data_IF_613037162664
#
_entry.id   IF_613037162664
#
_cell.length_a   1.000
_cell.length_b   1.000
_cell.length_c   1.000
_cell.angle_alpha   90.00
_cell.angle_beta   90.00
_cell.angle_gamma   90.00
#
_symmetry.space_group_name_H-M   'P 1'
#
loop_
_entity.id
_entity.type
_entity.pdbx_description
1 polymer ?
#
# COMPACT_ATOMS: atom_id res chain seq x y z
N UNK A 1 -9.02 -8.68 15.24
CA UNK A 1 -8.67 -7.23 14.98
C UNK A 1 -9.78 -6.70 15.70
N UNK A 2 -9.39 -5.25 15.86
CA UNK A 2 -9.87 -4.64 17.05
C UNK A 2 -11.22 -3.86 16.19
N UNK A 3 -12.05 -3.29 16.39
CA UNK A 3 -13.29 -2.21 16.30
C UNK A 3 -13.02 -1.48 15.58
N UNK A 4 -11.60 -0.99 15.97
CA UNK A 4 -11.16 0.90 14.87
C UNK A 4 -10.66 -0.22 13.39
N UNK A 5 -10.32 -1.44 13.45
CA UNK A 5 -9.83 -2.08 12.27
C UNK A 5 -10.82 -2.53 11.55
N UNK A 6 -11.83 -2.93 11.66
CA UNK A 6 -12.62 -3.49 11.24
C UNK A 6 -14.02 -2.10 10.50
N UNK A 7 -13.80 -0.91 11.40
CA UNK A 7 -14.02 0.27 10.58
C UNK A 7 -13.31 0.81 9.65
N UNK A 8 -12.12 0.48 9.95
CA UNK A 8 -11.32 0.85 8.65
C UNK A 8 -11.49 0.21 7.46
N UNK A 9 -11.60 -1.34 7.81
CA UNK A 9 -11.75 -2.07 6.56
C UNK A 9 -12.91 -1.77 5.61
N UNK A 10 -14.11 -1.07 6.11
CA UNK A 10 -15.30 -1.19 5.69
C UNK A 10 -15.46 0.39 5.04
N UNK A 11 -14.80 1.35 5.68
CA UNK A 11 -14.45 2.40 4.69
C UNK A 11 -13.42 2.19 3.53
N UNK A 12 -12.34 1.71 3.66
CA UNK A 12 -11.18 0.88 2.77
C UNK A 12 -12.17 0.21 1.28
N UNK A 13 -13.31 -0.43 2.18
CA UNK A 13 -14.10 -1.30 0.56
C UNK A 13 -14.96 -0.31 -0.30
N UNK A 14 -15.20 1.43 0.24
CA UNK A 14 -15.47 2.20 -0.59
C UNK A 14 -14.54 2.50 -1.55
N UNK A 15 -13.37 2.28 -1.71
CA UNK A 15 -12.56 2.65 -2.76
C UNK A 15 -12.30 1.54 -4.15
N UNK A 16 -12.26 2.47 -4.82
CA UNK A 16 -11.64 1.37 -6.05
C UNK A 16 -10.33 0.68 -5.78
N UNK A 17 -10.47 -0.35 -6.89
CA UNK A 17 -9.32 -1.70 -6.86
C UNK A 17 -7.84 -0.70 -6.49
N UNK A 18 -7.69 0.39 -7.82
CA UNK A 18 -6.48 0.82 -8.14
C UNK A 18 -6.36 2.02 -6.92
N UNK A 19 -7.51 2.73 -6.14
CA UNK A 19 -7.17 3.30 -5.34
C UNK A 19 -6.23 2.58 -4.03
N UNK A 20 -7.02 1.39 -3.57
CA UNK A 20 -6.44 0.75 -3.20
C UNK A 20 -4.73 0.43 -3.60
N UNK A 21 -4.64 0.02 -4.46
CA UNK A 21 -3.23 -0.71 -4.41
C UNK A 21 -2.32 0.93 -4.69
N UNK A 22 -2.79 2.18 -4.61
CA UNK A 22 -1.90 3.35 -4.70
C UNK A 22 -1.72 3.24 -2.91
N UNK A 23 -2.65 3.20 -2.23
CA UNK A 23 -2.68 3.58 -0.73
C UNK A 23 -1.52 2.25 -0.40
N UNK A 24 -1.91 1.24 -0.55
CA UNK A 24 -0.76 -0.06 -0.32
C UNK A 24 0.37 0.39 -0.83
N UNK A 25 0.59 0.67 -1.84
CA UNK A 25 2.43 1.40 -2.06
C UNK A 25 2.61 2.22 -1.06
N UNK A 26 1.72 3.08 -0.59
CA UNK A 26 2.44 4.07 0.33
C UNK A 26 2.92 3.99 2.09
N UNK A 27 1.43 2.86 2.23
CA UNK A 27 1.57 2.41 3.17
C UNK A 27 2.88 1.30 2.93
N UNK A 28 3.13 0.17 2.16
CA UNK A 28 4.31 -0.48 2.29
C UNK A 28 5.91 0.08 2.52
N UNK A 29 5.42 1.54 1.79
CA UNK A 29 7.15 2.15 2.01
C UNK A 29 7.79 2.35 3.50
N UNK A 30 6.36 2.43 4.52
CA UNK A 30 6.32 2.78 5.78
C UNK A 30 6.99 4.13 5.67
N UNK A 31 7.37 5.11 5.09
CA UNK A 31 7.23 6.48 4.85
C UNK A 31 6.90 7.25 4.02
N UNK A 32 7.25 8.62 4.29
CA UNK A 32 6.56 10.16 2.86
C UNK A 32 7.27 9.54 1.84
N UNK A 33 6.70 9.78 0.66
CA UNK A 33 7.03 9.26 -0.51
C UNK A 33 6.14 10.70 -1.90
N UNK A 34 7.33 10.80 -2.55
CA UNK A 34 7.14 12.27 -3.59
C UNK A 34 6.54 11.70 -4.90
N UNK A 35 5.76 12.74 -5.61
CA UNK A 35 5.40 12.65 -6.66
C UNK A 35 6.16 11.32 -7.56
N UNK A 36 7.67 11.75 -7.69
CA UNK A 36 8.61 11.02 -8.66
C UNK A 36 8.97 9.81 -8.08
N UNK A 37 8.69 9.15 -6.83
CA UNK A 37 9.16 8.00 -6.66
C UNK A 37 7.69 7.91 -6.85
N UNK A 38 6.36 7.61 -7.12
CA UNK A 38 5.41 6.88 -7.52
C UNK A 38 5.58 6.68 -8.79
N UNK A 39 6.06 7.96 -9.50
CA UNK A 39 6.46 7.05 -11.09
C UNK A 39 7.64 6.37 -11.21
N UNK A 40 8.56 6.37 -10.52
CA UNK A 40 9.65 5.90 -10.72
C UNK A 40 9.37 3.96 -10.32
N UNK A 41 8.41 3.99 -9.16
CA UNK A 41 7.68 2.46 -8.98
C UNK A 41 6.39 1.94 -9.64
N UNK A 42 6.09 2.45 -11.27
CA UNK A 42 5.42 1.64 -12.11
C UNK A 42 4.17 2.02 -10.91
N UNK A 43 4.04 2.79 -9.89
CA UNK A 43 2.39 2.82 -8.95
C UNK A 43 1.05 3.45 -10.02
N UNK A 44 1.57 4.55 -11.07
CA UNK A 44 1.27 4.94 -12.07
C UNK A 44 1.81 4.63 -12.99
N UNK A 45 1.11 4.98 -14.56
CA UNK A 45 1.90 4.80 -15.66
C UNK A 45 2.73 6.16 -16.13
N UNK A 46 3.53 6.33 -16.92
CA UNK A 46 4.71 7.74 -16.88
C UNK A 46 4.06 8.62 -17.33
N UNK A 47 4.09 9.45 -17.11
CA UNK A 47 2.85 11.39 -16.73
C UNK A 47 1.54 10.58 -16.97
N UNK A 48 0.98 9.96 -16.01
CA UNK A 48 -0.31 9.63 -16.04
C UNK A 48 -1.30 11.01 -15.10
N UNK A 49 -1.92 11.31 -15.88
CA UNK A 49 -2.62 13.29 -16.14
C UNK A 49 -3.56 12.73 -14.82
N UNK A 50 -4.18 11.35 -14.58
CA UNK A 50 -4.94 11.23 -13.17
C UNK A 50 -3.98 10.96 -12.41
N UNK A 51 -2.64 11.14 -11.64
CA UNK A 51 -2.35 10.59 -10.95
C UNK A 51 -2.74 11.98 -9.82
N UNK A 52 -2.29 13.22 -9.94
CA UNK A 52 -2.88 14.26 -9.05
C UNK A 52 -4.30 14.11 -8.92
N UNK A 53 -4.50 13.78 -9.67
CA UNK A 53 -6.59 13.83 -9.46
C UNK A 53 -6.94 12.93 -8.76
N UNK A 54 -6.16 11.14 -9.06
CA UNK A 54 -6.51 10.27 -7.98
C UNK A 54 -5.77 10.68 -6.41
N UNK A 55 -4.13 11.21 -6.73
CA UNK A 55 -4.03 11.47 -5.05
C UNK A 55 -4.41 12.29 -4.27
N UNK A 56 -4.81 13.08 -5.29
CA UNK A 56 -6.10 14.99 -4.56
C UNK A 56 -7.31 14.08 -3.87
N UNK A 57 -8.14 13.20 -4.87
CA UNK A 57 -9.25 12.53 -4.45
C UNK A 57 -9.01 11.53 -3.10
N UNK A 58 -8.08 11.23 -2.74
CA UNK A 58 -7.52 10.01 -2.06
C UNK A 58 -7.48 10.90 -0.51
N UNK A 59 -6.46 12.42 -0.97
CA UNK A 59 -6.58 13.41 0.50
C UNK A 59 -7.40 14.16 0.78
N UNK A 60 -8.71 13.78 -0.33
CA UNK A 60 -9.83 14.36 -0.05
C UNK A 60 -10.99 13.67 0.53
N UNK A 61 -10.93 12.01 0.29
CA UNK A 61 -11.81 11.02 0.46
C UNK A 61 -11.97 11.40 2.44
N UNK A 62 -13.05 10.52 2.68
CA UNK A 62 -13.58 10.80 4.01
C UNK A 62 -13.01 12.20 4.92
N UNK A 63 -13.79 12.96 4.40
CA UNK A 63 -14.03 14.57 4.92
C UNK A 63 -14.87 14.52 5.94
N UNK A 64 -15.66 13.14 6.74
CA UNK A 64 -15.87 13.06 7.74
C UNK A 64 -15.25 13.40 9.06
N UNK A 65 -14.83 14.72 9.50
CA UNK A 65 -13.81 15.26 10.62
C UNK A 65 -13.67 14.27 11.57
N UNK A 66 -14.97 13.49 12.06
CA UNK A 66 -15.58 13.28 13.60
C UNK A 66 -15.06 11.90 14.09
N UNK A 67 -14.24 11.51 12.73
CA UNK A 67 -13.98 9.97 12.72
C UNK A 67 -12.30 9.39 12.50
N UNK A 68 -12.33 10.06 10.95
CA UNK A 68 -10.96 10.00 10.56
C UNK A 68 -10.24 11.43 9.71
N UNK A 69 -9.68 11.77 9.98
CA UNK A 69 -9.02 13.15 9.03
C UNK A 69 -7.88 12.46 8.04
N UNK A 70 -8.67 12.24 7.11
CA UNK A 70 -7.92 11.55 5.96
C UNK A 70 -7.38 10.58 6.13
N UNK A 71 -6.99 9.30 4.92
CA UNK A 71 -6.52 8.09 4.40
C UNK A 71 -5.23 8.71 4.23
N UNK A 72 -5.25 9.08 3.02
CA UNK A 72 -3.40 10.03 2.97
C UNK A 72 -3.45 10.90 3.25
N UNK A 73 -2.34 11.60 3.48
CA UNK A 73 -1.83 13.03 4.17
C UNK A 73 -0.92 13.49 2.88
N UNK A 74 -0.98 15.02 2.89
CA UNK A 74 -0.50 15.22 1.47
C UNK A 74 0.42 16.70 2.53
N UNK A 75 1.75 17.20 2.43
CA UNK A 75 2.16 18.10 2.81
C UNK A 75 2.84 18.73 1.43
N UNK A 76 3.15 20.23 1.37
CA UNK A 76 4.53 20.76 0.54
C UNK A 76 5.58 20.38 0.73
N UNK A 77 6.69 20.06 0.41
CA UNK A 77 8.15 19.92 0.54
C UNK A 77 8.35 21.14 0.03
N UNK A 78 10.27 20.74 0.46
CA UNK A 78 11.08 22.02 0.52
C UNK A 78 11.36 22.66 -1.06
N UNK A 79 10.78 21.52 -2.24
CA UNK A 79 11.35 21.85 -3.76
C UNK A 79 9.49 22.21 -4.15
N UNK A 80 8.55 22.71 -3.44
CA UNK A 80 7.11 23.05 -3.62
C UNK A 80 6.63 21.80 -4.37
N UNK A 81 7.18 20.49 -4.12
CA UNK A 81 6.63 19.15 -4.59
C UNK A 81 5.82 18.57 -3.29
N UNK A 82 4.85 17.86 -3.65
CA UNK A 82 4.14 17.23 -2.62
C UNK A 82 4.63 15.79 -2.52
N UNK A 83 4.30 16.02 -0.90
CA UNK A 83 4.70 14.30 -0.16
C UNK A 83 3.66 13.81 0.34
N UNK A 84 3.57 12.53 0.30
CA UNK A 84 2.72 11.83 0.80
C UNK A 84 2.76 10.90 1.84
N UNK A 85 1.59 10.55 2.78
CA UNK A 85 1.89 9.77 3.39
C UNK A 85 0.95 8.97 4.06
N UNK A 86 0.23 7.52 4.47
CA UNK A 86 -0.76 7.05 4.83
C UNK A 86 -0.98 7.56 6.27
N UNK A 87 -2.43 8.06 6.60
CA UNK A 87 -2.55 8.16 8.32
C UNK A 87 -2.16 7.10 8.98
N UNK A 88 -1.12 6.96 10.32
CA UNK A 88 -0.61 6.17 11.32
C UNK A 88 -1.66 5.20 11.63
N UNK A 89 -3.21 5.62 11.90
CA UNK A 89 -3.71 4.80 12.20
C UNK A 89 -4.64 3.59 11.48
N UNK A 90 -4.45 4.05 10.21
CA UNK A 90 -4.41 2.28 9.35
C UNK A 90 -2.94 1.53 9.19
N UNK A 91 -3.57 0.59 9.10
CA UNK A 91 -2.31 -0.45 9.02
C UNK A 91 -2.34 -0.72 7.49
N UNK A 92 -1.13 -1.13 7.19
CA UNK A 92 -0.97 -2.10 5.48
C UNK A 92 -1.79 -3.23 5.82
N UNK A 93 -2.37 -4.12 6.62
CA UNK A 93 -2.89 -5.00 6.95
C UNK A 93 -4.18 -4.79 6.45
N UNK A 94 -4.66 -3.97 7.09
CA UNK A 94 -6.39 -3.20 6.45
C UNK A 94 -6.30 -2.92 5.33
N UNK A 95 -5.51 -2.50 4.68
CA UNK A 95 -5.55 -2.12 2.97
C UNK A 95 -5.74 -3.63 2.74
N UNK A 96 -4.65 -4.40 2.71
CA UNK A 96 -4.38 -5.82 1.95
C UNK A 96 -5.90 -6.56 2.48
N UNK A 97 -6.21 -6.97 3.45
CA UNK A 97 -7.94 -7.25 4.15
C UNK A 97 -8.80 -6.46 3.03
N UNK A 98 -8.69 -4.91 2.33
CA UNK A 98 -9.82 -4.55 1.44
C UNK A 98 -9.82 -5.35 0.46
N UNK A 99 -8.59 -4.86 0.02
CA UNK A 99 -7.81 -5.48 -1.28
C UNK A 99 -8.39 -7.18 -1.85
N UNK A 100 -8.07 -7.78 -0.72
CA UNK A 100 -8.33 -9.12 -0.60
C UNK A 100 -9.78 -9.28 -0.96
N UNK A 101 -10.53 -8.62 -0.05
CA UNK A 101 -11.88 -8.81 -0.58
C UNK A 101 -12.63 -8.34 -2.01
N UNK A 102 -12.04 -7.33 -2.55
CA UNK A 102 -12.16 -6.51 -3.57
C UNK A 102 -11.81 -7.35 -4.80
N UNK A 103 -10.85 -8.32 -4.35
CA UNK A 103 -10.75 -9.00 -5.58
C UNK A 103 -11.49 -10.32 -5.31
N UNK A 104 -12.22 -10.87 -5.03
CA UNK A 104 -12.95 -12.04 -4.18
C UNK A 104 -12.45 -13.10 -3.64
N UNK A 105 -10.70 -12.82 -3.48
CA UNK A 105 -9.59 -13.88 -2.44
C UNK A 105 -10.83 -14.64 -1.51
N UNK A 106 -10.67 -16.19 -1.69
CA UNK A 106 -11.52 -16.72 -0.23
C UNK A 106 -10.55 -16.88 0.69
N UNK A 107 -10.83 -17.08 2.09
CA UNK A 107 -9.65 -17.42 2.92
C UNK A 107 -8.67 -18.33 2.55
N UNK A 108 -9.04 -19.32 1.74
CA UNK A 108 -7.86 -20.45 1.42
C UNK A 108 -6.75 -19.42 -0.19
N UNK A 109 -7.56 -18.42 -1.03
CA UNK A 109 -6.69 -18.05 -1.56
C UNK A 109 -5.47 -16.74 -1.47
N UNK A 110 -6.14 -16.40 0.08
CA UNK A 110 -5.11 -15.29 0.79
C UNK A 110 -3.99 -16.47 1.54
N UNK A 111 -4.46 -17.66 2.10
CA UNK A 111 -3.24 -18.67 2.66
C UNK A 111 -2.38 -19.34 1.55
N UNK A 112 -3.24 -19.43 0.25
CA UNK A 112 -2.31 -19.64 -0.98
C UNK A 112 -1.07 -19.32 -1.30
N UNK A 113 -2.14 -17.55 -1.45
CA UNK A 113 -0.65 -16.32 -1.61
C UNK A 113 -0.01 -16.35 -0.51
N UNK A 114 -0.04 -16.67 0.65
CA UNK A 114 0.86 -16.35 1.65
C UNK A 114 1.84 -17.63 1.83
N UNK A 115 1.12 -18.71 1.08
CA UNK A 115 2.25 -19.91 1.05
C UNK A 115 3.38 -19.75 0.21
N UNK A 116 2.34 -19.02 -0.86
CA UNK A 116 3.58 -19.14 -2.55
C UNK A 116 4.59 -17.90 -2.00
N UNK A 117 4.11 -16.71 -1.60
CA UNK A 117 5.10 -15.86 -1.07
C UNK A 117 6.35 -16.32 -0.13
N UNK A 118 6.02 -17.41 1.11
CA UNK A 118 6.80 -17.87 2.08
C UNK A 118 7.84 -19.17 1.45
N UNK A 119 7.12 -19.59 0.44
CA UNK A 119 8.09 -20.59 -0.64
C UNK A 119 9.38 -19.48 -1.54
N UNK A 120 8.52 -18.56 -2.03
CA UNK A 120 9.62 -17.84 -2.48
C UNK A 120 11.11 -17.16 -1.59
N UNK A 121 10.51 -16.91 -0.40
CA UNK A 121 11.58 -16.23 0.46
C UNK A 121 12.45 -17.37 0.53
N UNK A 122 12.28 -18.43 1.37
CA UNK A 122 13.06 -19.96 1.07
C UNK A 122 14.03 -20.11 -0.04
N UNK A 123 13.11 -20.03 -0.68
CA UNK A 123 14.29 -20.24 -2.41
C UNK A 123 15.50 -19.18 -1.96
N UNK A 124 14.85 -17.96 -2.08
CA UNK A 124 15.69 -16.62 -2.26
C UNK A 124 16.80 -17.00 -0.80
N UNK A 125 16.33 -17.26 0.15
CA UNK A 125 17.55 -17.71 1.16
C UNK A 125 18.29 -19.10 1.29
N UNK A 126 17.79 -19.87 0.24
CA UNK A 126 18.79 -20.81 -0.20
C UNK A 126 19.29 -20.62 -1.39
N UNK A 127 19.14 -19.41 -2.31
CA UNK A 127 20.11 -18.65 -2.97
C UNK A 127 20.94 -18.15 -2.44
N UNK A 128 21.31 -17.59 -1.67
CA UNK A 128 22.24 -16.74 -0.58
C UNK A 128 22.78 -17.49 0.10
N UNK A 129 22.44 -18.38 0.92
CA UNK A 129 23.22 -19.48 1.13
C UNK A 129 24.40 -20.48 0.44
N UNK A 130 23.64 -20.72 -0.74
CA UNK A 130 24.39 -21.36 -1.32
C UNK A 130 25.90 -20.45 -2.53
N UNK A 131 25.46 -19.31 -2.20
CA UNK A 131 26.51 -18.23 -2.92
C UNK A 131 27.11 -17.80 -1.78
N UNK A 132 27.36 -17.86 -0.46
CA UNK A 132 27.73 -17.38 0.35
C UNK A 132 28.88 -18.79 0.78
N UNK A 133 28.63 -19.97 0.39
CA UNK A 133 29.46 -20.97 0.89
C UNK A 133 30.39 -20.64 -0.58
N UNK A 134 29.69 -20.75 -1.78
CA UNK A 134 30.65 -20.90 -2.84
C UNK A 134 32.16 -19.58 -2.90
N UNK A 135 31.67 -18.43 -2.01
CA UNK A 135 32.41 -17.44 -1.63
C UNK A 135 33.32 -17.35 -0.98
N UNK A 136 33.03 -18.05 -0.06
CA UNK A 136 34.07 -19.08 1.38
C UNK A 136 34.61 -20.34 0.68
N UNK A 137 34.46 -20.88 0.21
CA UNK A 137 35.70 -22.07 -0.55
C UNK A 137 37.10 -21.45 -1.57
#
# INVERSE_FOLDING_TARGET
MTNNEKNHVHLLEQLNFRELRVLEAIASQGESVTADWLEKNQIFPYQDPTQNKLLRKLCNLLQNPADFPFLLRQRTGENGKFIYWINPVISLNSINLAISKKMGLSEEDQLTQKNSQQQLIIEKLEEVKTLVKTYLE
#
